data_IF_869110869892
#
_entry.id   IF_869110869892
#
_cell.length_a   1.000
_cell.length_b   1.000
_cell.length_c   1.000
_cell.angle_alpha   90.00
_cell.angle_beta   90.00
_cell.angle_gamma   90.00
#
_symmetry.space_group_name_H-M   'P 1'
#
loop_
_entity.id
_entity.type
_entity.pdbx_description
1 polymer ?
#
# COMPACT_ATOMS: atom_id res chain seq x y z
N UNK A 1 47.39 1.21 48.56
CA UNK A 1 48.23 0.60 49.61
C UNK A 1 48.11 -0.27 48.38
N UNK A 2 49.77 0.00 47.49
CA UNK A 2 50.88 -0.85 48.07
C UNK A 2 50.15 -2.38 47.18
N UNK A 3 51.43 -2.81 45.93
CA UNK A 3 52.64 -2.78 45.93
C UNK A 3 52.76 -3.88 44.59
N UNK A 4 53.61 -3.65 43.40
CA UNK A 4 54.92 -4.11 43.28
C UNK A 4 54.64 -5.37 43.08
N UNK A 5 55.66 -5.95 41.47
CA UNK A 5 57.12 -5.69 41.30
C UNK A 5 56.82 -6.88 39.88
N UNK A 6 57.64 -6.40 38.94
CA UNK A 6 57.91 -6.83 37.99
C UNK A 6 59.77 -7.25 38.78
N UNK A 7 60.73 -7.71 38.01
CA UNK A 7 60.98 -8.73 36.45
C UNK A 7 61.86 -9.72 36.31
N UNK A 8 62.14 -10.37 35.19
CA UNK A 8 63.28 -10.40 34.79
C UNK A 8 63.48 -11.19 33.44
N UNK A 9 64.05 -10.73 32.52
CA UNK A 9 65.50 -10.85 32.13
C UNK A 9 65.62 -12.29 30.99
N UNK A 10 66.05 -11.88 29.65
CA UNK A 10 66.47 -12.51 28.66
C UNK A 10 67.67 -13.58 29.41
N UNK A 11 68.67 -14.18 28.31
CA UNK A 11 68.51 -14.66 26.67
C UNK A 11 69.18 -15.91 26.69
N UNK A 12 68.86 -16.32 25.85
CA UNK A 12 69.92 -17.22 24.71
C UNK A 12 69.58 -17.96 22.98
N UNK A 13 70.02 -17.48 21.98
CA UNK A 13 71.40 -18.49 21.34
C UNK A 13 70.57 -18.90 20.03
N UNK A 14 71.29 -18.23 19.48
CA UNK A 14 70.64 -18.73 17.97
C UNK A 14 71.02 -20.07 17.49
N UNK A 15 70.64 -20.35 17.04
CA UNK A 15 70.91 -21.36 16.04
C UNK A 15 70.47 -21.26 14.55
N UNK A 16 71.05 -21.03 13.12
CA UNK A 16 70.95 -20.92 11.92
C UNK A 16 70.47 -22.83 11.65
N UNK A 17 69.71 -22.56 10.55
CA UNK A 17 69.45 -23.61 9.44
C UNK A 17 68.41 -23.20 8.63
N UNK A 18 69.03 -22.67 7.48
CA UNK A 18 67.90 -23.05 6.46
C UNK A 18 68.81 -23.86 5.23
N UNK A 19 68.61 -24.78 3.80
CA UNK A 19 66.75 -24.61 3.63
C UNK A 19 66.47 -25.82 3.23
N UNK A 20 64.98 -25.42 2.65
CA UNK A 20 64.28 -27.12 2.15
C UNK A 20 63.55 -26.00 1.04
N UNK A 21 64.06 -25.74 -0.20
CA UNK A 21 62.92 -25.54 -1.32
C UNK A 21 62.39 -26.82 -1.50
N UNK A 22 61.50 -26.66 -0.70
CA UNK A 22 59.46 -27.52 -1.42
C UNK A 22 58.70 -26.61 -2.75
N UNK A 23 58.78 -26.45 -3.74
CA UNK A 23 58.31 -25.95 -5.04
C UNK A 23 56.90 -26.79 -4.66
N UNK A 24 55.82 -26.48 -3.90
CA UNK A 24 54.67 -26.46 -3.96
C UNK A 24 54.32 -25.74 -5.33
N UNK A 25 53.77 -26.83 -6.08
CA UNK A 25 53.04 -26.95 -7.32
C UNK A 25 51.36 -26.28 -6.89
N UNK A 26 50.86 -25.65 -6.96
CA UNK A 26 50.11 -24.48 -7.13
C UNK A 26 48.99 -25.10 -8.58
N UNK A 27 48.38 -25.97 -8.21
CA UNK A 27 47.40 -26.66 -9.13
C UNK A 27 46.76 -25.81 -8.98
N UNK A 28 46.36 -24.21 -10.42
CA UNK A 28 45.64 -23.42 -10.15
C UNK A 28 44.36 -24.15 -10.70
N UNK A 29 43.03 -24.58 -10.09
CA UNK A 29 41.87 -25.26 -10.40
C UNK A 29 41.31 -23.96 -10.75
N UNK A 30 41.34 -23.91 -12.47
CA UNK A 30 40.43 -22.71 -12.55
C UNK A 30 38.99 -23.23 -12.84
N UNK A 31 38.23 -22.73 -11.64
CA UNK A 31 37.04 -22.97 -11.68
C UNK A 31 36.23 -22.30 -12.47
N UNK A 32 36.03 -22.80 -13.67
CA UNK A 32 35.19 -22.25 -15.24
C UNK A 32 33.70 -22.24 -14.04
N UNK A 33 33.59 -21.30 -13.75
CA UNK A 33 32.33 -20.45 -13.35
C UNK A 33 31.13 -20.49 -14.58
N UNK A 34 30.56 -21.67 -14.85
CA UNK A 34 29.86 -21.52 -16.31
C UNK A 34 28.74 -20.39 -15.68
N UNK A 35 28.73 -19.34 -16.43
CA UNK A 35 27.59 -18.13 -16.31
C UNK A 35 26.25 -18.72 -16.38
N UNK A 36 25.53 -19.18 -15.32
CA UNK A 36 24.12 -20.01 -15.36
C UNK A 36 23.19 -18.48 -16.00
N UNK A 37 23.08 -17.97 -17.11
CA UNK A 37 22.22 -16.90 -17.59
C UNK A 37 20.54 -16.96 -17.23
N UNK A 38 20.31 -18.31 -16.26
CA UNK A 38 18.69 -18.45 -15.82
C UNK A 38 18.41 -17.37 -14.80
N UNK A 39 19.09 -16.83 -13.98
CA UNK A 39 18.84 -15.69 -12.54
C UNK A 39 18.21 -14.61 -13.42
N UNK A 40 18.91 -14.10 -14.67
CA UNK A 40 18.11 -12.81 -14.95
C UNK A 40 17.30 -12.70 -16.00
N UNK A 41 17.16 -13.78 -16.36
CA UNK A 41 15.49 -13.95 -17.55
C UNK A 41 14.73 -14.23 -16.38
N UNK A 42 14.90 -15.10 -15.46
CA UNK A 42 13.89 -15.22 -14.59
C UNK A 42 13.32 -13.64 -13.97
N UNK A 43 14.31 -13.16 -13.22
CA UNK A 43 13.96 -11.53 -12.69
C UNK A 43 13.26 -10.23 -14.30
N UNK A 44 13.93 -10.63 -14.99
CA UNK A 44 13.17 -9.83 -16.61
C UNK A 44 11.74 -10.67 -16.78
N UNK A 45 11.61 -11.91 -16.88
CA UNK A 45 9.90 -12.18 -16.51
C UNK A 45 9.41 -11.82 -15.22
N UNK A 46 9.80 -11.71 -14.05
CA UNK A 46 8.83 -11.53 -13.07
C UNK A 46 8.46 -9.91 -12.91
N UNK A 47 9.54 -9.00 -13.06
CA UNK A 47 9.88 -7.74 -13.32
C UNK A 47 8.41 -7.38 -14.28
N UNK A 48 8.27 -8.53 -15.52
CA UNK A 48 7.21 -7.94 -16.36
C UNK A 48 6.21 -8.38 -15.94
N UNK A 49 5.67 -9.42 -15.60
CA UNK A 49 5.13 -9.52 -14.93
C UNK A 49 4.41 -8.88 -13.80
N UNK A 50 4.81 -8.56 -13.19
CA UNK A 50 4.88 -7.14 -12.09
C UNK A 50 3.98 -6.11 -12.92
N UNK A 51 4.89 -5.90 -13.73
CA UNK A 51 4.34 -4.52 -14.46
C UNK A 51 3.12 -4.63 -14.81
N UNK A 52 3.27 -5.88 -15.56
CA UNK A 52 1.70 -6.21 -15.96
C UNK A 52 0.29 -6.07 -15.11
N UNK A 53 0.80 -6.83 -14.35
CA UNK A 53 -0.43 -7.03 -13.04
C UNK A 53 -0.76 -5.15 -12.19
N UNK A 54 0.69 -4.13 -12.01
CA UNK A 54 0.22 -3.01 -11.81
C UNK A 54 -0.37 -1.82 -12.55
N UNK A 55 -0.37 -1.98 -14.47
CA UNK A 55 -1.25 -1.62 -15.05
C UNK A 55 -2.74 -2.31 -14.75
N UNK A 56 -2.87 -3.30 -14.41
CA UNK A 56 -4.50 -4.20 -14.77
C UNK A 56 -4.90 -3.29 -13.57
N UNK A 57 -4.22 -3.15 -12.27
CA UNK A 57 -4.48 -2.71 -10.88
C UNK A 57 -5.12 -1.40 -11.36
N UNK A 58 -3.97 -0.69 -11.94
CA UNK A 58 -4.43 0.88 -12.24
C UNK A 58 -5.38 0.84 -12.66
N UNK A 59 -5.68 -0.03 -14.16
CA UNK A 59 -6.70 0.36 -15.26
C UNK A 59 -8.21 0.39 -14.09
N UNK A 60 -8.43 -0.97 -13.23
CA UNK A 60 -9.35 -1.34 -12.72
C UNK A 60 -9.66 -0.45 -11.47
N UNK A 61 -8.83 -0.24 -10.98
CA UNK A 61 -9.19 1.21 -10.11
C UNK A 61 -10.05 2.49 -10.75
N UNK A 62 -9.00 2.93 -12.08
CA UNK A 62 -9.53 3.95 -12.45
C UNK A 62 -10.79 3.72 -12.57
N UNK A 63 -11.18 2.22 -13.75
CA UNK A 63 -12.40 2.39 -14.24
C UNK A 63 -13.57 1.96 -12.93
N UNK A 64 -12.88 1.33 -11.83
CA UNK A 64 -13.91 1.89 -10.56
C UNK A 64 -14.34 2.98 -9.90
N UNK A 65 -13.32 3.94 -10.04
CA UNK A 65 -13.65 5.25 -9.68
C UNK A 65 -14.75 5.84 -10.57
N UNK A 66 -14.91 5.95 -11.86
CA UNK A 66 -15.39 5.88 -12.49
C UNK A 66 -16.76 5.99 -12.97
N UNK A 67 -16.76 4.16 -12.34
CA UNK A 67 -18.30 3.91 -12.71
C UNK A 67 -18.85 4.03 -11.61
N UNK A 68 -18.19 4.40 -10.01
CA UNK A 68 -18.77 5.21 -9.08
C UNK A 68 -19.30 6.23 -9.16
N UNK A 69 -18.50 7.17 -9.54
CA UNK A 69 -18.89 8.60 -9.94
C UNK A 69 -20.24 8.67 -10.76
N UNK A 70 -19.86 7.83 -11.85
CA UNK A 70 -20.71 7.74 -13.18
C UNK A 70 -22.68 7.32 -12.45
N UNK A 71 -22.36 6.08 -11.52
CA UNK A 71 -23.61 5.93 -10.82
C UNK A 71 -24.01 6.99 -9.92
N UNK A 72 -22.97 7.87 -9.26
CA UNK A 72 -23.85 8.59 -8.24
C UNK A 72 -24.49 9.69 -8.72
N UNK A 73 -23.83 10.00 -10.33
CA UNK A 73 -24.54 11.07 -10.88
C UNK A 73 -25.70 10.91 -11.50
N UNK A 74 -26.01 10.08 -11.71
CA UNK A 74 -27.37 8.94 -12.30
C UNK A 74 -28.40 9.33 -11.35
N UNK A 75 -28.12 9.74 -10.18
CA UNK A 75 -29.06 9.68 -8.90
C UNK A 75 -29.46 11.15 -8.83
N UNK A 76 -28.57 12.29 -9.77
CA UNK A 76 -28.83 13.76 -9.94
C UNK A 76 -28.61 14.48 -7.98
N UNK A 77 -28.16 13.94 -7.15
CA UNK A 77 -27.98 14.38 -5.75
C UNK A 77 -27.27 15.69 -5.50
N UNK A 78 -27.47 16.15 -5.22
CA UNK A 78 -26.51 17.58 -4.78
C UNK A 78 -26.68 17.88 -2.73
N UNK A 79 -25.26 18.27 -2.88
CA UNK A 79 -25.14 18.04 -1.88
C UNK A 79 -26.32 19.59 -0.80
N UNK A 80 -26.97 19.07 0.24
CA UNK A 80 -27.85 20.13 0.99
C UNK A 80 -26.85 21.68 1.27
N UNK A 81 -27.93 22.48 1.12
CA UNK A 81 -27.31 23.92 1.75
C UNK A 81 -27.00 24.00 2.82
N UNK A 82 -27.35 23.21 3.94
CA UNK A 82 -27.32 23.64 5.47
C UNK A 82 -25.80 22.57 5.83
N UNK A 83 -25.03 21.79 4.71
CA UNK A 83 -23.97 21.19 4.75
C UNK A 83 -22.73 22.59 4.83
N UNK A 84 -21.64 21.79 6.27
CA UNK A 84 -20.38 23.11 5.95
C UNK A 84 -19.60 22.82 5.11
N UNK A 85 -19.68 21.88 4.07
CA UNK A 85 -18.64 21.99 3.00
C UNK A 85 -19.69 21.44 1.62
N UNK A 86 -19.40 21.50 0.40
CA UNK A 86 -19.35 21.68 -1.10
C UNK A 86 -21.02 21.77 -1.24
N UNK A 87 -22.10 22.34 -0.17
CA UNK A 87 -23.20 23.27 -0.51
C UNK A 87 -23.53 23.50 -2.10
N UNK A 88 -24.49 22.74 -2.59
CA UNK A 88 -24.98 22.76 -3.59
C UNK A 88 -24.41 22.07 -4.67
N UNK A 89 -23.11 21.42 -4.32
CA UNK A 89 -22.50 20.51 -5.40
C UNK A 89 -22.58 19.53 -5.71
N UNK A 90 -22.84 18.44 -7.23
CA UNK A 90 -23.24 17.60 -7.31
C UNK A 90 -22.31 16.45 -6.23
N UNK A 91 -22.95 15.37 -6.26
CA UNK A 91 -22.74 14.16 -5.13
C UNK A 91 -21.81 13.04 -6.21
N UNK A 92 -20.71 13.48 -6.66
CA UNK A 92 -20.07 12.78 -7.65
C UNK A 92 -18.30 12.30 -7.27
N UNK A 93 -18.07 12.76 -6.22
CA UNK A 93 -17.00 12.93 -5.35
C UNK A 93 -17.02 11.73 -4.04
N UNK A 94 -15.75 11.72 -3.71
CA UNK A 94 -16.14 10.75 -2.30
C UNK A 94 -16.33 12.05 -0.94
N UNK A 95 -16.08 13.25 -1.00
CA UNK A 95 -16.00 14.48 -0.09
C UNK A 95 -17.37 14.88 -0.15
N UNK A 96 -18.31 14.92 -1.26
CA UNK A 96 -19.49 15.00 -1.78
C UNK A 96 -20.79 14.62 -1.01
N UNK A 97 -20.17 13.15 -1.70
CA UNK A 97 -20.84 12.03 -0.37
C UNK A 97 -20.75 11.70 1.07
N UNK A 98 -19.67 11.90 1.37
CA UNK A 98 -19.55 11.95 2.45
C UNK A 98 -20.43 13.54 3.40
N UNK A 99 -19.67 14.58 3.03
CA UNK A 99 -20.56 15.83 3.19
C UNK A 99 -22.29 15.84 3.72
N UNK A 100 -22.92 15.38 2.14
CA UNK A 100 -24.49 14.92 2.56
C UNK A 100 -24.87 13.63 3.48
N UNK A 101 -23.88 12.02 3.43
CA UNK A 101 -24.03 11.56 4.10
C UNK A 101 -23.90 12.23 5.77
N UNK A 102 -23.27 13.35 6.14
CA UNK A 102 -22.95 13.65 7.81
C UNK A 102 -24.51 15.38 7.36
N UNK A 103 -24.83 15.19 6.72
CA UNK A 103 -26.15 16.43 6.84
C UNK A 103 -27.14 15.55 6.89
N UNK A 104 -27.62 14.31 6.29
CA UNK A 104 -28.48 13.31 6.76
C UNK A 104 -28.71 12.51 7.97
N UNK A 105 -27.42 12.28 8.61
CA UNK A 105 -27.17 12.19 9.75
C UNK A 105 -27.28 13.04 11.11
N UNK A 106 -27.47 14.51 10.83
CA UNK A 106 -27.81 15.50 11.47
C UNK A 106 -29.26 15.57 11.47
N UNK A 107 -29.95 15.57 10.49
CA UNK A 107 -31.43 15.96 10.41
C UNK A 107 -31.88 14.44 11.31
N UNK A 108 -31.52 13.12 10.88
CA UNK A 108 -32.03 12.13 11.76
C UNK A 108 -31.94 12.92 13.28
N UNK A 109 -30.72 13.13 13.59
CA UNK A 109 -30.53 13.28 14.92
C UNK A 109 -31.38 14.53 15.73
N UNK A 110 -31.75 15.11 14.63
CA UNK A 110 -32.34 16.57 14.85
C UNK A 110 -34.05 15.75 15.20
N UNK A 111 -34.75 14.98 14.25
CA UNK A 111 -35.80 14.54 14.33
C UNK A 111 -35.91 13.82 15.26
N UNK A 112 -35.11 12.94 15.95
CA UNK A 112 -35.83 12.07 16.78
C UNK A 112 -35.56 12.65 17.81
N UNK A 113 -34.57 13.69 18.61
CA UNK A 113 -33.72 13.83 19.35
C UNK A 113 -32.82 13.09 19.95
N UNK A 114 -32.39 12.57 18.81
CA UNK A 114 -30.84 11.81 18.98
C UNK A 114 -30.93 10.49 19.23
N UNK A 115 -32.36 9.55 19.29
CA UNK A 115 -32.46 8.29 19.20
C UNK A 115 -32.34 7.55 18.21
N UNK A 116 -31.80 6.40 17.98
CA UNK A 116 -31.96 5.14 16.65
C UNK A 116 -32.96 4.64 16.58
N UNK A 117 -32.70 4.06 15.10
CA UNK A 117 -34.16 3.45 15.17
C UNK A 117 -34.86 2.21 15.32
N UNK A 118 -33.35 1.72 15.94
CA UNK A 118 -33.39 0.24 17.06
C UNK A 118 -34.18 0.91 18.80
N UNK A 119 -34.20 2.15 19.27
CA UNK A 119 -35.07 2.74 20.45
C UNK A 119 -36.36 3.86 19.68
N UNK A 120 -36.40 3.63 18.99
CA UNK A 120 -37.56 4.12 18.55
C UNK A 120 -38.83 2.94 18.87
N UNK A 121 -40.18 3.21 19.07
CA UNK A 121 -40.94 2.82 19.22
C UNK A 121 -41.91 2.39 18.04
N UNK A 122 -42.52 1.37 17.50
CA UNK A 122 -42.52 0.52 16.56
C UNK A 122 -44.16 1.22 15.76
N UNK A 123 -44.47 2.31 16.89
CA UNK A 123 -45.81 2.95 15.95
C UNK A 123 -44.95 4.41 15.69
N UNK A 124 -44.25 4.86 16.29
CA UNK A 124 -43.50 6.22 16.12
C UNK A 124 -43.78 6.42 14.48
N UNK A 125 -44.53 7.78 14.10
CA UNK A 125 -44.61 7.98 12.54
C UNK A 125 -43.44 8.31 11.73
N UNK A 126 -42.48 9.03 12.79
CA UNK A 126 -41.13 9.39 11.92
C UNK A 126 -40.04 8.11 11.60
N UNK A 127 -40.27 6.31 12.49
CA UNK A 127 -39.62 5.55 11.97
C UNK A 127 -39.60 5.15 10.63
N UNK A 128 -40.20 5.22 9.68
CA UNK A 128 -40.54 5.51 8.66
C UNK A 128 -39.33 6.28 7.47
N UNK A 129 -39.23 7.61 7.99
CA UNK A 129 -38.08 9.10 7.68
C UNK A 129 -37.19 8.34 8.10
N UNK A 130 -36.66 7.81 9.60
CA UNK A 130 -35.64 7.57 9.77
C UNK A 130 -34.74 6.56 9.14
N UNK A 131 -35.68 5.66 9.18
CA UNK A 131 -34.96 4.19 8.30
C UNK A 131 -34.94 4.67 6.49
N UNK A 132 -35.66 5.55 6.05
CA UNK A 132 -35.03 5.72 4.79
C UNK A 132 -33.78 6.69 4.87
N UNK A 133 -34.17 7.68 5.68
CA UNK A 133 -32.78 8.65 6.10
C UNK A 133 -31.41 7.64 6.05
N UNK A 134 -31.42 6.77 7.06
CA UNK A 134 -30.32 5.52 7.39
C UNK A 134 -30.10 4.81 6.22
N UNK A 135 -30.61 4.41 6.01
CA UNK A 135 -30.28 3.37 3.95
C UNK A 135 -29.40 4.67 3.22
N UNK A 136 -30.08 5.69 2.96
CA UNK A 136 -29.78 6.55 1.87
C UNK A 136 -27.66 6.71 2.65
N UNK A 137 -28.01 7.66 4.02
CA UNK A 137 -26.60 7.30 4.52
C UNK A 137 -25.74 6.76 4.75
N UNK A 138 -26.59 5.04 4.51
CA UNK A 138 -25.27 4.19 4.12
C UNK A 138 -25.16 3.63 2.59
N UNK A 139 -25.86 3.80 1.77
CA UNK A 139 -25.49 3.73 0.21
C UNK A 139 -24.38 4.93 -0.05
N UNK A 140 -24.27 6.52 0.65
CA UNK A 140 -23.64 7.01 0.64
C UNK A 140 -22.09 6.89 1.34
N UNK A 141 -22.23 6.28 2.58
CA UNK A 141 -20.91 5.83 3.16
C UNK A 141 -20.65 4.77 2.20
N UNK A 142 -21.21 3.55 1.71
CA UNK A 142 -20.33 2.78 0.70
C UNK A 142 -19.86 3.34 -0.19
N UNK A 143 -20.49 4.18 -0.94
CA UNK A 143 -19.79 5.15 -2.03
C UNK A 143 -18.66 5.61 -2.07
N UNK A 144 -18.30 6.00 -0.65
CA UNK A 144 -17.20 6.50 -0.02
C UNK A 144 -15.86 5.81 0.14
N UNK A 145 -16.20 4.56 0.56
CA UNK A 145 -15.48 3.28 0.72
C UNK A 145 -15.23 2.63 -0.72
N UNK A 146 -16.17 2.44 -1.68
CA UNK A 146 -15.57 2.22 -3.02
C UNK A 146 -14.79 2.88 -3.56
N UNK A 147 -15.05 4.53 -3.45
CA UNK A 147 -13.51 5.45 -4.04
C UNK A 147 -12.47 5.20 -3.44
N UNK A 148 -12.58 4.65 -2.37
CA UNK A 148 -10.77 4.43 -1.29
C UNK A 148 -10.30 3.03 -1.65
N UNK A 149 -11.19 2.00 -1.97
CA UNK A 149 -10.82 0.71 -2.73
C UNK A 149 -10.39 1.09 -3.67
N UNK A 150 -10.77 1.99 -4.70
CA UNK A 150 -10.53 2.19 -6.25
C UNK A 150 -9.32 2.83 -6.18
N UNK A 151 -8.99 3.82 -5.27
CA UNK A 151 -7.80 4.63 -5.22
C UNK A 151 -6.42 3.73 -4.43
N UNK A 152 -6.87 3.15 -3.62
CA UNK A 152 -6.30 1.98 -3.01
C UNK A 152 -5.33 1.36 -4.25
N UNK A 153 -6.40 0.65 -5.15
CA UNK A 153 -6.17 -0.20 -6.54
C UNK A 153 -4.94 0.15 -6.95
N UNK A 154 -4.92 1.93 -7.83
CA UNK A 154 -4.43 2.69 -8.27
C UNK A 154 -3.23 2.66 -7.73
N UNK A 155 -3.16 3.16 -6.35
CA UNK A 155 -1.68 3.05 -5.31
C UNK A 155 -1.40 1.59 -5.29
N UNK A 156 -1.42 0.75 -5.03
CA UNK A 156 -0.71 -0.33 -5.05
C UNK A 156 -0.47 -1.32 -6.67
N UNK A 157 -0.92 -0.42 -7.78
CA UNK A 157 -1.04 -0.59 -9.26
C UNK A 157 0.34 -0.23 -9.50
N UNK A 158 0.42 1.29 -9.20
CA UNK A 158 1.35 2.00 -9.63
C UNK A 158 2.90 1.49 -8.54
N UNK A 159 3.04 1.42 -7.67
CA UNK A 159 3.81 0.60 -6.49
C UNK A 159 4.35 -1.02 -7.47
N UNK A 160 3.45 -1.56 -8.21
CA UNK A 160 3.56 -3.17 -8.94
C UNK A 160 4.66 -2.36 -10.24
N UNK A 161 3.61 -1.57 -10.53
CA UNK A 161 4.90 -1.04 -12.19
C UNK A 161 5.80 -0.63 -11.58
N UNK A 162 6.37 0.46 -10.99
CA UNK A 162 7.75 1.21 -10.33
C UNK A 162 8.49 0.08 -9.88
N UNK A 163 8.08 -0.96 -9.03
CA UNK A 163 8.84 -2.27 -9.05
C UNK A 163 9.26 -3.39 -9.52
N UNK A 164 7.87 -3.44 -11.00
CA UNK A 164 8.71 -4.43 -12.09
C UNK A 164 9.25 -3.53 -13.26
N UNK A 165 9.51 -2.13 -13.24
CA UNK A 165 10.16 -1.00 -13.84
C UNK A 165 11.41 -1.38 -13.39
N UNK A 166 11.90 -1.37 -12.11
CA UNK A 166 13.02 -1.67 -11.19
C UNK A 166 13.86 -2.66 -11.59
N UNK A 167 13.28 -3.74 -11.24
CA UNK A 167 13.64 -5.52 -11.39
C UNK A 167 14.25 -5.50 -12.87
N UNK A 168 13.02 -4.80 -14.01
CA UNK A 168 13.98 -4.93 -15.40
C UNK A 168 14.43 -4.14 -15.75
N UNK A 169 15.10 -2.94 -15.18
CA UNK A 169 16.20 -1.92 -15.06
C UNK A 169 17.85 -2.70 -14.29
N UNK A 170 17.33 -2.69 -13.22
CA UNK A 170 18.27 -3.88 -12.41
C UNK A 170 18.79 -4.98 -13.23
N UNK A 171 17.95 -6.06 -13.62
CA UNK A 171 18.07 -7.02 -15.44
C UNK A 171 18.92 -6.61 -16.46
N UNK A 172 19.09 -5.76 -16.67
CA UNK A 172 20.01 -5.10 -17.89
C UNK A 172 21.37 -4.50 -17.34
N UNK A 173 21.41 -3.96 -16.41
CA UNK A 173 22.70 -3.73 -16.02
C UNK A 173 23.93 -4.78 -15.32
N UNK A 174 23.12 -6.08 -15.62
CA UNK A 174 23.59 -7.51 -14.98
C UNK A 174 24.69 -7.88 -16.30
N UNK A 175 24.13 -7.15 -17.59
CA UNK A 175 24.77 -7.76 -19.19
C UNK A 175 25.74 -6.93 -19.18
#
# INVERSE_FOLDING_TARGET
>A
MSTDLAPSTAPGTATSTAPSTTASTASSTTVTTTPTSRPAQRTRLLGTLLAALGVLMTLAGIGTWAGVAQGLAQEEITVSEDATAFAGDPVVTPWAAWAQAEVIRADIAEMTGGLTYAEMDRDDPRRQAVATGTFLRASLITSVIAFGVALALVGIGAGFLLGGLGLHGAARSQE
#
